data_IF_341108795905
#
_entry.id   IF_341108795905
#
_cell.length_a   1.000
_cell.length_b   1.000
_cell.length_c   1.000
_cell.angle_alpha   90.00
_cell.angle_beta   90.00
_cell.angle_gamma   90.00
#
_symmetry.space_group_name_H-M   'P 1'
#
loop_
_entity.id
_entity.type
_entity.pdbx_description
1 polymer ?
#
# COMPACT_ATOMS: atom_id res chain seq x y z
N UNK A 1 8.55 -12.45 18.70
CA UNK A 1 8.90 -12.31 17.22
C UNK A 1 7.40 -11.64 16.73
N UNK A 2 6.62 -10.95 17.11
CA UNK A 2 5.55 -10.59 16.63
C UNK A 2 5.66 -9.98 15.08
N UNK A 3 6.49 -9.28 14.60
CA UNK A 3 6.26 -8.93 13.26
C UNK A 3 6.33 -10.13 12.10
N UNK A 4 6.17 -11.43 12.51
CA UNK A 4 5.35 -12.80 11.60
C UNK A 4 4.20 -12.59 11.06
N UNK A 5 3.46 -12.27 12.62
CA UNK A 5 2.21 -13.06 12.58
C UNK A 5 1.32 -11.93 11.56
N UNK A 6 1.25 -10.80 11.80
CA UNK A 6 0.28 -9.42 11.14
C UNK A 6 0.80 -9.67 10.09
N UNK A 7 2.12 -9.63 9.50
CA UNK A 7 2.78 -10.03 7.92
C UNK A 7 2.12 -11.08 7.18
N UNK A 8 2.02 -12.23 8.06
CA UNK A 8 1.28 -12.72 7.22
C UNK A 8 -0.13 -13.22 6.79
N UNK A 9 -0.44 -12.58 8.17
CA UNK A 9 -2.02 -11.97 8.50
C UNK A 9 -2.91 -11.99 6.32
N UNK A 10 -1.39 -10.67 6.72
CA UNK A 10 -1.88 -9.83 5.23
C UNK A 10 -1.41 -10.04 3.75
N UNK A 11 -0.53 -11.21 3.90
CA UNK A 11 0.33 -12.25 2.88
C UNK A 11 -1.01 -13.25 2.32
N UNK A 12 -1.61 -13.84 3.43
CA UNK A 12 -2.57 -14.71 3.48
C UNK A 12 -3.92 -14.41 2.80
N UNK A 13 -3.77 -13.19 3.50
CA UNK A 13 -5.81 -12.55 3.18
C UNK A 13 -6.33 -12.31 1.68
N UNK A 14 -7.80 -12.63 1.66
CA UNK A 14 -8.39 -12.81 0.27
C UNK A 14 -8.32 -11.48 -0.47
N UNK A 15 -8.44 -10.24 0.33
CA UNK A 15 -8.39 -8.79 -0.02
C UNK A 15 -6.45 -8.78 -0.38
N UNK A 16 -5.72 -9.43 -0.11
CA UNK A 16 -4.18 -9.18 -1.13
C UNK A 16 -4.36 -9.95 -2.32
N UNK A 17 -5.07 -11.08 -2.36
CA UNK A 17 -5.27 -11.96 -3.87
C UNK A 17 -6.21 -11.36 -4.63
N UNK A 18 -7.34 -10.77 -4.07
CA UNK A 18 -8.44 -9.99 -4.48
C UNK A 18 -7.68 -8.60 -5.50
N UNK A 19 -6.53 -7.93 -4.64
CA UNK A 19 -6.04 -7.30 -5.52
C UNK A 19 -4.88 -7.71 -6.29
N UNK A 20 -4.30 -8.02 -5.90
CA UNK A 20 -3.26 -8.73 -6.80
C UNK A 20 -3.66 -8.92 -8.56
N UNK A 21 -4.69 -9.98 -7.77
CA UNK A 21 -5.35 -10.42 -9.41
C UNK A 21 -6.14 -9.38 -10.34
N UNK A 22 -6.87 -8.31 -9.54
CA UNK A 22 -7.43 -7.26 -10.36
C UNK A 22 -6.23 -6.03 -10.83
N UNK A 23 -5.39 -6.09 -10.18
CA UNK A 23 -4.08 -4.98 -11.03
C UNK A 23 -3.49 -5.97 -11.95
N UNK A 24 -3.31 -7.67 -12.12
CA UNK A 24 -3.01 -8.45 -13.18
C UNK A 24 -4.08 -8.38 -14.36
N UNK A 25 -5.20 -8.27 -13.90
CA UNK A 25 -6.06 -8.69 -15.19
C UNK A 25 -6.52 -7.34 -15.56
N UNK A 26 -6.15 -5.79 -15.25
CA UNK A 26 -6.08 -4.85 -15.79
C UNK A 26 -4.61 -4.50 -16.61
N UNK A 27 -3.52 -5.02 -16.47
CA UNK A 27 -2.26 -5.04 -16.87
C UNK A 27 -2.70 -6.21 -18.25
N UNK A 28 -3.22 -7.36 -18.04
CA UNK A 28 -3.41 -7.97 -19.37
C UNK A 28 -5.01 -7.09 -20.15
N UNK A 29 -6.19 -6.47 -20.11
CA UNK A 29 -7.06 -6.08 -20.26
C UNK A 29 -6.15 -4.54 -21.47
N UNK A 30 -4.91 -4.17 -21.13
CA UNK A 30 -4.31 -2.78 -21.52
C UNK A 30 -3.28 -3.51 -22.32
N UNK A 31 -3.17 -5.02 -22.30
CA UNK A 31 -2.03 -5.66 -23.49
C UNK A 31 -0.50 -5.52 -22.59
N UNK A 32 -0.68 -4.99 -21.57
CA UNK A 32 0.65 -4.86 -20.93
C UNK A 32 1.13 -6.30 -20.36
N UNK A 33 1.76 -7.08 -21.20
CA UNK A 33 2.49 -8.22 -20.78
C UNK A 33 3.80 -8.89 -20.82
N UNK A 34 4.11 -9.02 -19.67
CA UNK A 34 5.93 -9.84 -19.68
C UNK A 34 5.92 -9.72 -18.17
N UNK A 35 7.36 -10.35 -17.56
CA UNK A 35 7.79 -10.92 -15.89
C UNK A 35 7.86 -9.89 -15.41
N UNK A 36 8.61 -8.52 -15.93
CA UNK A 36 8.48 -7.39 -15.31
C UNK A 36 7.69 -6.67 -14.72
N UNK A 37 5.92 -6.69 -15.50
CA UNK A 37 5.65 -5.73 -15.11
C UNK A 37 4.68 -6.60 -14.43
N UNK A 38 4.16 -8.00 -14.11
CA UNK A 38 4.12 -9.07 -12.66
C UNK A 38 5.23 -8.72 -11.76
N UNK A 39 6.19 -8.72 -11.76
CA UNK A 39 7.14 -8.46 -10.93
C UNK A 39 6.95 -7.01 -10.04
N UNK A 40 6.63 -5.48 -11.10
CA UNK A 40 5.99 -4.34 -10.35
C UNK A 40 4.90 -4.86 -9.41
N UNK A 41 4.13 -5.59 -9.71
CA UNK A 41 2.75 -5.64 -9.35
C UNK A 41 2.81 -6.51 -8.11
N UNK A 42 4.07 -7.71 -8.67
CA UNK A 42 4.69 -8.05 -6.86
C UNK A 42 5.10 -7.02 -5.86
N UNK A 43 6.02 -5.96 -6.24
CA UNK A 43 6.54 -4.84 -5.65
C UNK A 43 5.16 -3.61 -4.93
N UNK A 44 3.51 -3.65 -5.61
CA UNK A 44 2.75 -2.54 -5.22
C UNK A 44 2.66 -3.68 -3.88
N UNK A 45 2.69 -4.90 -4.19
CA UNK A 45 1.52 -5.99 -2.92
C UNK A 45 2.45 -5.40 -1.74
N UNK A 46 3.89 -5.96 -2.20
CA UNK A 46 4.82 -5.70 -1.05
C UNK A 46 4.38 -4.23 -0.21
N UNK A 47 4.23 -3.58 -0.95
CA UNK A 47 4.14 -2.23 -0.35
C UNK A 47 2.74 -1.64 0.36
N UNK A 48 1.62 -2.66 -0.16
CA UNK A 48 0.33 -2.76 0.27
C UNK A 48 0.36 -3.35 1.42
N UNK A 49 0.93 -4.54 1.95
CA UNK A 49 1.38 -4.83 3.30
C UNK A 49 1.93 -3.92 3.91
N UNK A 50 2.69 -3.47 3.92
CA UNK A 50 3.54 -2.51 4.57
C UNK A 50 2.90 -1.54 4.76
N UNK A 51 1.79 -0.49 4.19
CA UNK A 51 0.86 0.47 4.70
C UNK A 51 -0.11 -0.05 5.87
N UNK A 52 -0.44 -1.51 5.32
CA UNK A 52 -1.08 -1.82 6.18
C UNK A 52 -0.88 -2.41 7.80
N UNK A 53 0.90 -2.65 8.11
CA UNK A 53 0.94 -2.80 9.13
C UNK A 53 1.13 -1.22 9.55
N UNK A 54 1.89 0.21 8.88
CA UNK A 54 2.11 1.38 9.31
C UNK A 54 0.31 2.01 9.93
N UNK A 55 -0.60 1.40 9.06
CA UNK A 55 -1.99 1.51 9.62
C UNK A 55 -1.92 0.69 11.36
N UNK A 56 -2.11 -0.27 11.10
CA UNK A 56 -1.97 -1.15 12.51
C UNK A 56 -1.57 -0.53 13.57
N UNK A 57 -0.21 -0.12 13.04
CA UNK A 57 0.35 0.45 14.34
C UNK A 57 0.02 2.61 14.69
N UNK A 58 -0.40 2.93 13.91
CA UNK A 58 -1.51 4.03 14.17
C UNK A 58 -2.42 3.90 14.60
N UNK A 59 -3.66 2.87 14.04
CA UNK A 59 -4.31 2.72 15.42
C UNK A 59 -4.30 2.40 16.63
N UNK A 60 -3.12 1.14 16.51
CA UNK A 60 -2.64 0.96 18.36
C UNK A 60 -2.11 1.89 18.69
N UNK A 61 -1.01 2.45 18.50
CA UNK A 61 -0.58 3.15 19.41
C UNK A 61 -0.63 5.03 19.02
N UNK A 62 -1.77 5.25 18.26
CA UNK A 62 -2.39 6.54 18.02
C UNK A 62 -0.84 7.52 17.09
N UNK A 63 -1.50 8.30 17.00
CA UNK A 63 -0.69 9.73 16.14
C UNK A 63 0.41 10.09 16.96
N UNK A 64 0.72 10.05 18.22
CA UNK A 64 0.82 10.57 19.08
C UNK A 64 2.03 9.27 20.19
N UNK A 65 3.45 8.89 20.34
CA UNK A 65 3.88 7.93 21.21
C UNK A 65 4.52 8.05 22.26
N UNK A 66 4.39 8.09 23.70
CA UNK A 66 5.56 7.94 24.36
C UNK A 66 6.83 7.04 24.28
N UNK A 67 7.61 7.45 24.54
CA UNK A 67 8.52 7.07 24.39
C UNK A 67 10.04 7.34 25.97
N UNK A 68 10.45 6.49 26.20
CA UNK A 68 11.09 6.37 27.60
C UNK A 68 12.64 5.55 27.20
N UNK A 69 13.42 6.88 27.32
CA UNK A 69 14.85 5.92 26.60
C UNK A 69 16.04 6.46 27.74
N UNK A 70 15.13 5.47 29.20
CA UNK A 70 16.05 5.50 30.94
C UNK A 70 16.31 7.08 30.91
N UNK A 71 17.43 7.10 32.13
CA UNK A 71 17.69 8.19 32.78
C UNK A 71 16.90 9.20 33.03
N UNK A 72 15.88 9.25 33.01
CA UNK A 72 14.53 10.24 33.37
C UNK A 72 14.43 10.93 31.92
N UNK A 73 14.48 10.51 31.15
CA UNK A 73 14.56 11.18 29.58
C UNK A 73 13.34 10.59 29.50
N UNK A 74 12.21 10.98 28.82
CA UNK A 74 10.81 10.50 28.84
C UNK A 74 10.03 11.59 28.23
N UNK A 75 8.99 11.45 27.37
CA UNK A 75 8.18 12.50 26.53
C UNK A 75 7.35 11.88 25.47
N UNK A 76 6.83 12.76 25.15
CA UNK A 76 5.76 12.17 23.39
C UNK A 76 6.45 12.52 22.34
N UNK A 77 6.26 12.12 21.77
CA UNK A 77 6.60 12.12 19.81
C UNK A 77 5.91 12.14 18.72
N UNK A 78 6.07 12.40 17.68
CA UNK A 78 4.90 11.91 16.66
C UNK A 78 5.09 10.28 16.14
N UNK A 79 4.04 9.94 16.11
CA UNK A 79 4.01 8.24 15.64
C UNK A 79 5.01 8.06 13.90
N UNK A 80 6.38 7.74 14.18
CA UNK A 80 6.80 7.88 12.89
C UNK A 80 6.31 6.93 11.53
N UNK A 81 5.21 6.18 12.12
CA UNK A 81 4.59 5.32 11.04
C UNK A 81 3.91 6.30 9.80
N UNK A 82 3.37 7.12 10.51
CA UNK A 82 2.50 8.07 9.51
C UNK A 82 2.72 8.68 8.73
N UNK A 83 4.53 9.60 8.64
CA UNK A 83 5.41 9.61 7.49
C UNK A 83 5.57 8.78 6.76
N UNK A 84 6.08 7.66 7.30
CA UNK A 84 6.39 6.36 6.59
C UNK A 84 5.00 6.00 5.62
N UNK A 85 3.74 6.02 5.94
CA UNK A 85 2.57 5.45 5.38
C UNK A 85 2.36 6.44 4.06
N UNK A 86 2.21 7.92 4.55
CA UNK A 86 2.28 8.75 3.55
C UNK A 86 3.54 8.92 1.87
N UNK A 87 4.64 8.21 2.73
CA UNK A 87 5.78 7.74 1.35
C UNK A 87 5.79 6.55 0.66
N UNK A 88 5.34 5.47 1.24
CA UNK A 88 4.98 4.67 1.01
C UNK A 88 3.91 4.66 -0.48
N UNK A 89 2.16 5.34 0.19
CA UNK A 89 1.50 5.37 -0.42
C UNK A 89 1.71 6.24 -2.01
N UNK A 90 2.55 7.21 -1.72
CA UNK A 90 2.82 8.50 -2.36
C UNK A 90 3.54 7.24 -3.38
N UNK A 91 4.44 6.46 -3.07
CA UNK A 91 5.28 5.41 -3.99
C UNK A 91 4.46 4.05 -5.05
N UNK A 92 3.26 3.89 -3.90
CA UNK A 92 2.43 3.09 -4.59
C UNK A 92 1.69 3.99 -5.58
N UNK A 93 1.40 5.08 -5.71
CA UNK A 93 0.62 6.00 -6.81
C UNK A 93 1.55 5.88 -7.80
N UNK A 94 2.86 6.52 -7.91
CA UNK A 94 3.72 6.25 -8.97
C UNK A 94 3.94 4.72 -9.48
N UNK A 95 3.62 3.89 -8.64
CA UNK A 95 3.88 2.55 -9.47
C UNK A 95 3.00 2.06 -10.12
N UNK A 96 1.17 2.53 -9.82
CA UNK A 96 0.61 2.42 -10.87
C UNK A 96 0.09 3.55 -11.84
N UNK A 97 0.64 4.90 -12.03
CA UNK A 97 1.09 5.20 -12.85
C UNK A 97 1.99 4.97 -14.32
N UNK A 98 2.77 4.12 -13.63
CA UNK A 98 3.75 3.26 -14.13
C UNK A 98 3.46 2.01 -14.95
N UNK A 99 2.55 1.23 -14.15
CA UNK A 99 1.69 0.01 -14.87
C UNK A 99 0.68 0.50 -15.68
N UNK A 100 0.29 2.30 -16.08
CA UNK A 100 -0.76 2.47 -16.96
C UNK A 100 -2.27 2.39 -15.89
N UNK A 101 -1.96 1.84 -15.06
CA UNK A 101 -3.34 1.83 -14.15
C UNK A 101 -3.73 2.88 -13.78
N UNK A 102 -5.30 3.08 -14.36
CA UNK A 102 -5.97 4.38 -13.54
C UNK A 102 -7.44 4.58 -12.93
N UNK A 103 -7.77 5.17 -11.91
CA UNK A 103 -8.86 4.94 -11.53
C UNK A 103 -10.13 4.17 -13.00
N UNK A 104 -10.72 3.92 -12.60
CA UNK A 104 -11.85 2.86 -13.02
C UNK A 104 -12.93 4.70 -13.20
N UNK A 105 -12.97 5.13 -14.28
CA UNK A 105 -13.94 6.50 -14.18
C UNK A 105 -15.65 5.02 -14.83
N UNK A 106 -15.94 4.36 -13.48
CA UNK A 106 -17.39 4.43 -13.66
C UNK A 106 -18.19 5.78 -12.88
N UNK A 107 -19.02 6.02 -14.05
CA UNK A 107 -19.76 7.37 -14.25
C UNK A 107 -19.59 8.49 -14.82
N UNK A 108 -19.71 8.30 -16.36
CA UNK A 108 -19.77 9.87 -17.04
C UNK A 108 -20.08 9.40 -18.88
N UNK A 109 -21.13 8.99 -19.16
CA UNK A 109 -21.32 9.27 -20.50
C UNK A 109 -20.69 10.42 -21.48
N UNK A 110 -20.69 10.22 -22.95
CA UNK A 110 -20.29 11.34 -23.59
C UNK A 110 -19.04 12.59 -23.06
N UNK A 111 -18.18 12.79 -24.30
CA UNK A 111 -18.66 13.16 -25.89
C UNK A 111 -17.48 12.91 -26.50
N UNK A 112 -17.52 12.14 -27.85
CA UNK A 112 -17.34 12.03 -28.92
C UNK A 112 -16.60 13.50 -29.54
N UNK A 113 -15.46 13.83 -29.69
CA UNK A 113 -15.11 14.88 -30.64
C UNK A 113 -14.47 14.41 -31.74
N UNK A 114 -15.34 13.80 -32.56
CA UNK A 114 -15.57 14.54 -34.01
C UNK A 114 -16.06 15.74 -34.64
#
# INVERSE_FOLDING_TARGET
MAANAKTKKYLNSSSYAEIKQDLLDQLERTGTVGKYYTDLVNDYMDMWVTKCLLVDDIQQRGVNIKYNNGGGQSGVKKNDSIEQRIKVNAQMLKLLSELGIKPAQTGGEDDEEM
#
